data_IF_473505290338
#
_entry.id   IF_473505290338
#
_cell.length_a   1.000
_cell.length_b   1.000
_cell.length_c   1.000
_cell.angle_alpha   90.00
_cell.angle_beta   90.00
_cell.angle_gamma   90.00
#
_symmetry.space_group_name_H-M   'P 1'
#
loop_
_entity.id
_entity.type
_entity.pdbx_description
1 polymer ?
#
# COMPACT_ATOMS: atom_id res chain seq x y z
N UNK A 1 -14.06 10.54 22.60
CA UNK A 1 -13.46 11.54 21.47
C UNK A 1 -12.44 10.56 20.82
N UNK A 2 -12.60 10.82 19.06
CA UNK A 2 -11.34 10.21 18.40
C UNK A 2 -10.21 11.37 18.46
N UNK A 3 -8.81 11.07 18.60
CA UNK A 3 -7.95 11.93 18.45
C UNK A 3 -8.28 13.14 16.63
N UNK A 4 -7.57 13.90 16.94
CA UNK A 4 -8.14 15.37 15.79
C UNK A 4 -6.87 14.36 14.88
N UNK A 5 -6.03 13.72 15.04
CA UNK A 5 -4.80 12.90 14.52
C UNK A 5 -4.75 12.16 14.35
N UNK A 6 -4.29 11.11 13.55
CA UNK A 6 -4.60 9.91 12.83
C UNK A 6 -3.49 9.17 13.62
N UNK A 7 -2.45 10.04 13.71
CA UNK A 7 -1.18 9.18 14.06
C UNK A 7 -1.12 8.33 15.50
N UNK A 8 -1.82 8.58 16.59
CA UNK A 8 -2.66 7.40 17.83
C UNK A 8 -3.35 6.62 17.27
N UNK A 9 -3.77 6.49 16.01
CA UNK A 9 -4.83 5.48 15.56
C UNK A 9 -3.79 4.56 15.03
N UNK A 10 -2.36 4.98 14.51
CA UNK A 10 -1.83 3.95 13.79
C UNK A 10 -0.42 3.26 14.44
N UNK A 11 -0.16 4.21 15.62
CA UNK A 11 0.95 4.08 16.28
C UNK A 11 1.73 2.76 16.15
N UNK A 12 0.84 1.84 16.68
CA UNK A 12 1.56 0.61 16.61
C UNK A 12 1.62 -0.16 15.44
N UNK A 13 0.89 0.03 14.10
CA UNK A 13 1.19 -0.36 13.03
C UNK A 13 2.50 0.16 12.69
N UNK A 14 2.99 1.42 12.43
CA UNK A 14 4.20 2.01 12.46
C UNK A 14 5.33 1.40 13.07
N UNK A 15 5.73 1.44 14.56
CA UNK A 15 6.42 0.60 14.98
C UNK A 15 6.86 -1.12 14.68
N UNK A 16 5.37 -1.57 14.23
CA UNK A 16 5.82 -2.69 13.86
C UNK A 16 6.02 -3.02 12.55
N UNK A 17 6.07 -2.55 11.60
CA UNK A 17 6.22 -1.87 10.23
C UNK A 17 8.10 -1.85 10.38
N UNK A 18 7.83 -0.73 11.08
CA UNK A 18 9.60 -0.35 10.79
C UNK A 18 10.66 -1.73 11.30
N UNK A 19 10.10 -1.79 12.38
CA UNK A 19 10.78 -3.31 13.26
C UNK A 19 11.26 -3.90 12.42
N UNK A 20 10.12 -4.60 11.44
CA UNK A 20 10.32 -6.08 10.62
C UNK A 20 10.60 -5.52 9.76
N UNK A 21 10.78 -3.67 8.72
CA UNK A 21 11.68 -4.10 7.31
C UNK A 21 13.13 -3.51 8.37
N UNK A 22 13.45 -3.25 9.62
CA UNK A 22 14.64 -3.50 10.01
C UNK A 22 14.85 -5.06 9.83
N UNK A 23 14.43 -5.66 10.45
CA UNK A 23 14.81 -7.18 10.26
C UNK A 23 15.05 -7.42 8.83
N UNK A 24 14.30 -7.71 7.95
CA UNK A 24 14.58 -7.16 6.79
C UNK A 24 15.87 -6.80 6.22
N UNK A 25 16.07 -5.36 6.44
CA UNK A 25 17.37 -5.23 5.96
C UNK A 25 18.63 -5.94 6.29
N UNK A 26 18.70 -6.49 8.33
CA UNK A 26 19.35 -7.36 8.42
C UNK A 26 19.80 -8.88 8.18
N UNK A 27 18.92 -9.56 7.23
CA UNK A 27 18.47 -10.68 7.13
C UNK A 27 18.09 -10.64 5.82
N UNK A 28 17.74 -10.02 4.96
CA UNK A 28 17.29 -10.84 3.51
C UNK A 28 15.65 -11.15 3.23
N UNK A 29 15.12 -11.11 4.45
CA UNK A 29 14.07 -12.11 5.02
C UNK A 29 12.98 -11.28 5.03
N UNK A 30 12.00 -11.25 3.62
CA UNK A 30 10.79 -10.35 3.38
C UNK A 30 9.93 -10.56 4.58
N UNK A 31 9.28 -9.42 4.85
CA UNK A 31 8.18 -9.66 6.13
C UNK A 31 7.20 -9.63 5.52
N UNK A 32 6.08 -10.64 5.99
CA UNK A 32 5.31 -11.74 5.24
C UNK A 32 3.58 -10.53 5.68
N UNK A 33 4.11 -9.48 6.62
CA UNK A 33 2.95 -8.63 6.59
C UNK A 33 3.36 -6.84 5.78
N UNK A 34 4.55 -6.75 4.89
CA UNK A 34 4.85 -5.84 4.25
C UNK A 34 4.69 -5.90 2.64
N UNK A 35 4.24 -4.66 2.43
CA UNK A 35 3.84 -4.36 1.11
C UNK A 35 4.96 -4.16 0.12
N UNK A 36 5.09 -4.44 -1.22
CA UNK A 36 6.06 -4.76 -1.95
C UNK A 36 5.87 -3.80 -3.13
N UNK A 37 6.87 -3.61 -4.63
CA UNK A 37 6.42 -2.97 -5.66
C UNK A 37 5.12 -3.14 -6.03
N UNK A 38 4.56 -4.55 -6.23
CA UNK A 38 3.35 -4.51 -6.67
C UNK A 38 2.22 -4.21 -6.19
N UNK A 39 2.20 -4.06 -4.66
CA UNK A 39 1.14 -3.44 -4.17
C UNK A 39 1.24 -1.73 -4.23
N UNK A 40 2.33 -1.43 -4.50
CA UNK A 40 2.38 0.27 -4.79
C UNK A 40 2.06 0.36 -6.16
N UNK A 41 2.09 -0.47 -7.03
CA UNK A 41 1.72 -0.20 -8.48
C UNK A 41 0.38 -0.23 -8.76
N UNK A 42 -0.29 -1.16 -7.71
CA UNK A 42 -1.90 -1.47 -7.92
C UNK A 42 -2.62 -0.14 -6.63
N UNK A 43 -1.87 -0.02 -5.76
CA UNK A 43 -2.56 1.38 -5.52
C UNK A 43 -2.67 2.71 -6.38
N UNK A 44 -1.30 2.61 -7.27
CA UNK A 44 -0.83 3.97 -8.07
C UNK A 44 -2.36 4.01 -8.98
N UNK A 45 -2.31 2.40 -9.50
CA UNK A 45 -3.44 2.38 -10.69
C UNK A 45 -4.58 2.65 -10.33
N UNK A 46 -5.33 2.06 -9.49
CA UNK A 46 -6.64 2.81 -8.18
C UNK A 46 -6.49 3.91 -8.11
N UNK A 47 -5.82 4.85 -7.55
CA UNK A 47 -5.92 6.04 -7.47
C UNK A 47 -6.14 7.31 -8.78
N UNK A 48 -4.83 6.53 -9.66
CA UNK A 48 -5.28 7.18 -11.06
C UNK A 48 -6.81 7.10 -12.03
N UNK A 49 -7.32 6.12 -11.54
CA UNK A 49 -8.56 5.92 -12.18
C UNK A 49 -9.76 6.21 -11.17
N UNK A 50 -9.56 6.73 -10.01
CA UNK A 50 -10.41 7.57 -8.82
C UNK A 50 -10.42 8.71 -9.36
N UNK A 51 -9.19 9.21 -8.91
CA UNK A 51 -9.20 10.70 -9.85
C UNK A 51 -9.70 11.26 -10.67
N UNK A 52 -9.37 10.07 -12.03
CA UNK A 52 -10.26 10.66 -13.32
C UNK A 52 -11.78 10.31 -12.96
N UNK A 53 -12.58 9.19 -12.64
CA UNK A 53 -13.58 8.87 -12.31
C UNK A 53 -14.12 10.46 -11.54
N UNK A 54 -13.48 10.51 -9.97
CA UNK A 54 -13.75 12.01 -9.28
C UNK A 54 -13.91 13.12 -10.92
N UNK A 55 -13.36 13.34 -11.70
CA UNK A 55 -13.30 14.30 -13.06
C UNK A 55 -14.24 14.34 -13.65
N UNK A 56 -14.66 13.03 -14.43
CA UNK A 56 -15.38 12.43 -15.46
C UNK A 56 -16.62 12.93 -15.18
N UNK A 57 -17.01 12.24 -13.04
CA UNK A 57 -18.77 11.81 -12.97
C UNK A 57 -19.62 10.68 -13.15
N UNK A 58 -18.64 9.44 -13.63
CA UNK A 58 -18.53 8.20 -13.77
C UNK A 58 -17.73 7.34 -13.83
N UNK A 59 -18.15 5.89 -13.77
CA UNK A 59 -17.47 4.88 -13.79
C UNK A 59 -16.31 4.76 -14.59
N UNK A 60 -15.19 4.97 -14.06
CA UNK A 60 -14.07 4.14 -14.75
C UNK A 60 -13.09 3.18 -14.29
N UNK A 61 -13.11 2.40 -15.00
CA UNK A 61 -12.87 0.99 -14.47
C UNK A 61 -11.23 0.86 -14.13
N UNK A 62 -10.47 -0.18 -13.52
CA UNK A 62 -9.40 0.08 -13.14
C UNK A 62 -8.57 -0.94 -14.01
N UNK A 63 -7.82 -0.42 -14.72
CA UNK A 63 -7.06 -1.62 -15.86
C UNK A 63 -5.11 -1.77 -15.38
N UNK A 64 -5.05 -3.37 -14.87
CA UNK A 64 -3.91 -3.40 -14.42
C UNK A 64 -3.38 -4.80 -15.64
N UNK A 65 -1.75 -4.75 -15.65
CA UNK A 65 -1.33 -5.50 -15.99
C UNK A 65 -1.69 -6.87 -14.89
N UNK A 66 -1.27 -8.10 -15.72
CA UNK A 66 -1.38 -9.71 -15.39
C UNK A 66 -0.10 -9.58 -14.01
N UNK A 67 -0.26 -9.79 -12.59
CA UNK A 67 0.42 -9.83 -11.52
C UNK A 67 1.77 -10.52 -11.99
N UNK A 68 3.06 -9.86 -12.09
CA UNK A 68 4.54 -10.89 -12.78
C UNK A 68 4.31 -11.97 -11.72
N UNK A 69 5.14 -12.97 -12.03
CA UNK A 69 5.49 -14.17 -11.24
C UNK A 69 6.46 -13.73 -10.25
N UNK A 70 7.16 -12.61 -10.48
CA UNK A 70 7.98 -12.13 -9.29
C UNK A 70 7.96 -11.77 -7.86
N UNK A 71 6.49 -11.20 -8.38
CA UNK A 71 5.74 -11.09 -7.12
C UNK A 71 4.50 -11.55 -6.67
N UNK A 72 4.71 -12.90 -6.79
CA UNK A 72 3.64 -13.97 -6.77
C UNK A 72 3.36 -14.63 -5.67
#
# INVERSE_FOLDING_TARGET
SYDADWRTRYADAYRRQNRDFLRFAMTGEFPATAANCWDGYCAAVVAEAGVKALHEGRRVPVQMIAKPEFYA
#
